data_IF_999569029234
#
_entry.id   IF_999569029234
#
_cell.length_a   1.000
_cell.length_b   1.000
_cell.length_c   1.000
_cell.angle_alpha   90.00
_cell.angle_beta   90.00
_cell.angle_gamma   90.00
#
_symmetry.space_group_name_H-M   'P 1'
#
loop_
_entity.id
_entity.type
_entity.pdbx_description
1 polymer ?
#
# COMPACT_ATOMS: atom_id res chain seq x y z
N UNK A 1 -5.21 -21.99 13.92
CA UNK A 1 -4.57 -20.59 13.12
C UNK A 1 -4.64 -19.51 14.58
N UNK A 2 -4.51 -18.61 14.87
CA UNK A 2 -5.21 -17.24 15.59
C UNK A 2 -6.33 -17.01 14.75
N UNK A 3 -7.47 -16.20 14.88
CA UNK A 3 -8.41 -15.33 14.52
C UNK A 3 -7.42 -14.11 14.22
N UNK A 4 -8.25 -13.66 13.11
CA UNK A 4 -7.76 -12.63 12.57
C UNK A 4 -8.11 -11.12 13.46
N UNK A 5 -7.40 -10.56 13.74
CA UNK A 5 -7.82 -9.31 14.63
C UNK A 5 -8.18 -8.23 13.51
N UNK A 6 -7.50 -7.89 12.30
CA UNK A 6 -7.80 -7.13 11.44
C UNK A 6 -8.53 -7.68 9.97
N UNK A 7 -9.29 -7.08 9.92
CA UNK A 7 -10.05 -7.17 8.50
C UNK A 7 -9.26 -6.53 7.29
N UNK A 8 -8.65 -5.42 7.28
CA UNK A 8 -7.10 -5.37 6.04
C UNK A 8 -6.10 -4.76 6.69
N UNK A 9 -5.23 -4.48 6.25
CA UNK A 9 -4.08 -3.87 6.51
C UNK A 9 -3.58 -2.96 5.48
N UNK A 10 -3.08 -1.94 5.97
CA UNK A 10 -2.96 -0.27 4.69
C UNK A 10 -1.02 -0.70 5.33
N UNK A 11 -0.45 -1.08 4.70
CA UNK A 11 1.57 -0.63 4.98
C UNK A 11 1.63 0.80 4.41
N UNK A 12 2.16 1.66 4.89
CA UNK A 12 2.06 2.68 4.49
C UNK A 12 3.69 3.01 4.42
N UNK A 13 4.25 3.83 3.60
CA UNK A 13 5.58 4.37 3.20
C UNK A 13 6.18 5.15 2.73
N UNK A 14 7.02 5.78 1.97
CA UNK A 14 7.76 6.58 1.38
C UNK A 14 9.44 5.89 1.08
N UNK A 15 9.64 5.46 0.02
CA UNK A 15 10.80 5.63 -0.72
C UNK A 15 11.40 6.13 -1.55
N UNK A 16 12.75 7.16 -1.52
CA UNK A 16 12.68 8.54 -2.35
C UNK A 16 14.48 7.42 -3.33
N UNK A 17 14.17 7.47 -4.29
CA UNK A 17 15.55 7.24 -5.01
C UNK A 17 16.66 7.67 -4.56
N UNK A 18 17.66 7.31 -4.43
CA UNK A 18 18.95 7.54 -4.02
C UNK A 18 20.06 7.41 -5.13
N UNK A 19 21.16 7.67 -4.71
CA UNK A 19 22.64 7.42 -6.06
C UNK A 19 22.90 5.93 -5.66
N UNK A 20 22.38 4.99 -4.85
CA UNK A 20 22.77 3.63 -5.16
C UNK A 20 21.50 2.89 -5.24
N UNK A 21 21.62 1.45 -5.84
CA UNK A 21 20.46 0.42 -5.64
C UNK A 21 20.06 -0.35 -4.52
N UNK A 22 20.17 1.21 -3.73
CA UNK A 22 19.55 0.07 -2.21
C UNK A 22 18.12 0.42 -2.38
N UNK A 23 17.20 1.92 -2.63
CA UNK A 23 16.39 1.66 -3.01
C UNK A 23 15.60 0.82 -4.27
N UNK A 24 16.20 0.25 -5.68
CA UNK A 24 15.57 -0.83 -5.61
C UNK A 24 15.28 -1.90 -5.23
N UNK A 25 16.34 -2.47 -4.32
CA UNK A 25 16.32 -3.55 -3.34
C UNK A 25 14.91 -3.74 -2.53
N UNK A 26 15.26 -2.61 -1.45
CA UNK A 26 14.35 -2.10 -0.85
C UNK A 26 12.89 -2.08 -1.28
N UNK A 27 12.92 -1.54 -2.38
CA UNK A 27 11.54 -1.79 -3.19
C UNK A 27 10.70 -3.05 -3.25
N UNK A 28 11.68 -3.43 -4.19
CA UNK A 28 11.04 -4.93 -4.73
C UNK A 28 11.30 -5.65 -2.89
N UNK A 29 11.90 -5.99 -2.19
CA UNK A 29 11.74 -6.86 -1.09
C UNK A 29 11.08 -6.27 -0.44
N UNK A 30 10.27 -5.16 -0.10
CA UNK A 30 8.78 -4.38 0.54
C UNK A 30 7.86 -5.35 -0.34
N UNK A 31 8.05 -5.31 -1.55
CA UNK A 31 6.48 -5.43 -2.52
C UNK A 31 6.67 -7.44 -2.42
N UNK A 32 7.80 -7.87 -2.36
CA UNK A 32 7.32 -9.34 -2.12
C UNK A 32 6.77 -9.97 -0.73
N UNK A 33 7.38 -9.10 0.65
CA UNK A 33 7.82 -8.87 1.56
C UNK A 33 5.77 -9.05 2.25
N UNK A 34 5.33 -8.18 1.60
CA UNK A 34 3.94 -7.69 1.94
C UNK A 34 3.21 -8.34 1.15
N UNK A 35 3.04 -8.88 -0.10
CA UNK A 35 2.63 -10.09 -0.85
C UNK A 35 2.33 -10.83 -0.28
N UNK A 36 3.46 -11.42 0.34
CA UNK A 36 3.87 -12.63 0.90
C UNK A 36 2.83 -12.65 2.39
N UNK A 37 3.12 -11.45 2.97
CA UNK A 37 2.04 -12.09 4.34
C UNK A 37 0.57 -11.77 4.03
N UNK A 38 0.39 -11.21 3.09
CA UNK A 38 -1.10 -11.18 2.37
C UNK A 38 -1.44 -12.62 2.44
N UNK A 39 -0.71 -13.42 1.51
CA UNK A 39 -1.08 -14.74 1.18
C UNK A 39 -0.96 -15.47 2.12
N UNK A 40 -0.27 -15.73 2.96
CA UNK A 40 0.19 -16.33 4.45
C UNK A 40 -0.83 -16.30 5.33
N UNK A 41 -1.47 -14.97 5.63
CA UNK A 41 -2.55 -14.90 6.50
C UNK A 41 -4.02 -14.95 6.09
N UNK A 42 -4.73 -14.71 4.54
CA UNK A 42 -5.42 -14.38 3.77
C UNK A 42 -6.35 -13.17 4.46
N UNK A 43 -5.21 -11.64 5.21
CA UNK A 43 -5.30 -10.63 5.65
C UNK A 43 -5.30 -9.89 4.26
N UNK A 44 -6.13 -8.99 3.40
CA UNK A 44 -5.98 -8.28 2.29
C UNK A 44 -4.98 -7.36 3.12
N UNK A 45 -4.40 -6.93 2.04
CA UNK A 45 -2.80 -6.16 2.47
C UNK A 45 -2.42 -4.72 1.40
N UNK A 46 -2.56 -3.94 2.18
CA UNK A 46 -2.91 -2.98 0.54
C UNK A 46 -1.51 -1.92 0.73
N UNK A 47 -1.06 -2.28 -0.79
CA UNK A 47 0.19 -1.45 -0.70
C UNK A 47 0.05 -0.03 -0.80
N UNK A 48 0.44 0.41 0.61
CA UNK A 48 0.79 1.78 0.30
C UNK A 48 2.15 2.48 0.50
N UNK A 49 2.90 2.13 -0.31
CA UNK A 49 4.17 2.34 -0.23
C UNK A 49 4.56 3.25 -1.38
N UNK A 50 4.78 4.73 -1.17
CA UNK A 50 4.92 5.56 -2.30
C UNK A 50 6.59 5.08 -2.77
N UNK A 51 6.88 5.18 -4.10
CA UNK A 51 8.47 4.90 -4.35
C UNK A 51 8.35 5.73 -5.48
N UNK A 52 9.09 7.01 -5.40
CA UNK A 52 9.07 8.22 -6.49
C UNK A 52 10.83 7.80 -6.89
N UNK A 53 11.04 8.83 -7.46
CA UNK A 53 12.51 9.18 -7.43
C UNK A 53 13.01 10.32 -7.66
N UNK A 54 12.29 11.58 -6.81
CA UNK A 54 12.80 12.70 -6.28
C UNK A 54 11.26 12.94 -5.18
N UNK A 55 11.92 14.12 -4.51
CA UNK A 55 11.18 14.28 -2.84
C UNK A 55 9.79 14.99 -3.69
N UNK A 56 9.76 15.47 -4.36
CA UNK A 56 8.52 16.26 -5.13
C UNK A 56 7.76 15.89 -5.69
N UNK A 57 8.11 14.29 -6.29
CA UNK A 57 7.36 13.29 -6.72
C UNK A 57 6.64 12.75 -5.59
N UNK A 58 7.42 12.75 -4.59
CA UNK A 58 6.92 11.74 -3.33
C UNK A 58 5.65 12.59 -3.04
N UNK A 59 5.97 13.96 -2.73
CA UNK A 59 5.17 14.98 -1.97
C UNK A 59 3.64 15.36 -2.97
N UNK A 60 3.64 15.07 -4.64
CA UNK A 60 2.77 14.89 -5.10
C UNK A 60 1.81 13.72 -5.04
N UNK A 61 2.57 13.29 -5.08
CA UNK A 61 1.58 11.56 -4.63
C UNK A 61 0.82 11.52 -3.30
N UNK A 62 1.10 12.65 -2.65
CA UNK A 62 0.81 12.19 -1.10
C UNK A 62 -0.08 13.15 -1.07
N UNK A 63 -0.58 14.39 -2.47
CA UNK A 63 -1.09 15.33 -2.32
C UNK A 63 -1.05 16.68 -1.98
N UNK A 64 0.32 16.16 -1.84
CA UNK A 64 1.02 17.77 -0.93
C UNK A 64 2.16 18.47 -1.55
N UNK A 65 1.64 18.29 -3.41
CA UNK A 65 2.91 18.81 -4.15
C UNK A 65 2.59 20.56 -3.79
N UNK A 66 4.17 21.25 -4.32
CA UNK A 66 3.90 22.67 -4.37
C UNK A 66 3.34 23.58 -5.47
N UNK A 67 2.97 23.73 -4.75
CA UNK A 67 2.11 25.33 -6.29
C UNK A 67 1.10 24.97 -6.09
N UNK A 68 0.52 24.90 -7.49
CA UNK A 68 -0.44 24.18 -7.54
C UNK A 68 -1.02 23.39 -8.13
N UNK A 69 -0.07 22.67 -8.45
CA UNK A 69 0.37 21.31 -8.88
C UNK A 69 0.70 20.42 -7.21
N UNK A 70 -0.40 19.95 -6.90
CA UNK A 70 -0.43 19.02 -5.34
C UNK A 70 -0.64 17.56 -5.45
N UNK A 71 -1.39 17.87 -6.66
CA UNK A 71 -1.17 16.16 -6.80
C UNK A 71 -2.61 15.36 -6.37
N UNK A 72 -2.35 14.24 -6.85
CA UNK A 72 -3.81 13.39 -5.71
C UNK A 72 -3.45 12.43 -4.68
N UNK A 73 -3.46 12.54 -3.47
CA UNK A 73 -3.34 11.86 -2.23
C UNK A 73 -3.98 10.42 -2.30
N UNK A 74 -2.95 9.97 -2.64
CA UNK A 74 -3.29 8.29 -2.90
C UNK A 74 -3.68 7.37 -1.79
N UNK A 75 -3.40 8.26 -0.54
CA UNK A 75 -4.52 7.41 0.75
C UNK A 75 -5.13 7.56 0.81
N UNK A 76 -6.25 8.10 0.15
CA UNK A 76 -7.62 8.11 -0.11
C UNK A 76 -7.83 6.67 -1.02
N UNK A 77 -6.93 6.41 -2.17
CA UNK A 77 -7.46 4.94 -3.12
C UNK A 77 -7.19 3.52 -1.73
N UNK A 78 -6.27 4.06 -1.13
CA UNK A 78 -5.75 3.23 -0.24
C UNK A 78 -7.07 2.83 0.66
N UNK A 79 -7.58 3.74 1.42
CA UNK A 79 -8.31 3.48 2.45
C UNK A 79 -9.70 2.83 1.90
N UNK A 80 -9.73 3.39 0.49
CA UNK A 80 -10.86 2.60 -0.41
C UNK A 80 -10.29 1.04 -0.89
N UNK A 81 -9.70 0.94 -0.72
CA UNK A 81 -9.02 -0.18 -1.29
C UNK A 81 -9.33 -1.29 -0.01
N UNK A 82 -8.92 -1.02 1.00
CA UNK A 82 -8.81 -1.70 2.44
C UNK A 82 -10.50 -1.74 2.54
N UNK A 83 -11.00 -0.72 3.00
CA UNK A 83 -12.65 -1.44 2.77
C UNK A 83 -13.19 -2.17 1.62
N UNK A 84 -13.02 -2.20 0.26
CA UNK A 84 -13.62 -2.85 -0.97
C UNK A 84 -12.90 -4.28 -0.24
N UNK A 85 -11.56 -4.58 -0.10
CA UNK A 85 -11.32 -5.80 -0.05
C UNK A 85 -11.90 -6.84 0.75
N UNK A 86 -11.96 -5.77 1.90
CA UNK A 86 -12.39 -6.25 3.45
C UNK A 86 -13.79 -6.69 3.39
N UNK A 87 -14.38 -6.00 2.52
CA UNK A 87 -15.73 -6.62 2.83
C UNK A 87 -15.91 -7.55 1.41
N UNK A 88 -14.89 -7.65 0.63
CA UNK A 88 -15.41 -9.08 -0.77
C UNK A 88 -14.80 -9.86 0.44
N UNK A 89 -13.08 -9.80 0.83
CA UNK A 89 -13.03 -10.91 1.52
C UNK A 89 -14.01 -11.95 2.39
N UNK A 90 -15.18 -11.01 3.77
CA UNK A 90 -15.75 -11.40 4.06
C UNK A 90 -16.86 -12.03 3.61
N UNK A 91 -17.58 -11.64 1.86
CA UNK A 91 -18.50 -11.92 1.28
C UNK A 91 -18.19 -13.64 1.00
N UNK A 92 -16.79 -13.44 0.02
CA UNK A 92 -16.10 -15.14 0.10
C UNK A 92 -16.03 -15.64 0.97
N UNK A 93 -15.62 -15.90 2.04
CA UNK A 93 -15.62 -16.52 3.16
C UNK A 93 -16.91 -16.98 3.71
N UNK A 94 -18.12 -16.35 3.31
CA UNK A 94 -19.45 -16.58 3.50
C UNK A 94 -19.91 -17.74 2.52
N UNK A 95 -19.21 -17.73 1.13
CA UNK A 95 -19.61 -18.29 0.12
C UNK A 95 -20.54 -17.36 -0.80
N UNK A 96 -20.14 -16.12 -0.64
CA UNK A 96 -21.14 -14.74 -1.21
C UNK A 96 -19.91 -14.55 -2.50
N UNK A 97 -19.83 -14.39 -4.00
CA UNK A 97 -19.61 -14.07 -5.44
C UNK A 97 -20.00 -12.77 -6.01
#
# INVERSE_FOLDING_TARGET
MLSQPFDAVIAIGVLIKGETMHFEYISDSVSHGLMRVQLDTGVPVIFGILTALTEDQALVRAGIGKGENKGHNHGEDWGMAAVEMAVNSRRWSEGKF
#
